data_IF_500424794903
#
_entry.id   IF_500424794903
#
_cell.length_a   1.000
_cell.length_b   1.000
_cell.length_c   1.000
_cell.angle_alpha   90.00
_cell.angle_beta   90.00
_cell.angle_gamma   90.00
#
_symmetry.space_group_name_H-M   'P 1'
#
loop_
_entity.id
_entity.type
_entity.pdbx_description
1 polymer ?
#
# COMPACT_ATOMS: atom_id res chain seq x y z
N UNK A 1 -5.21 56.68 -32.96
CA UNK A 1 -5.30 57.12 -31.60
C UNK A 1 -6.40 56.32 -30.35
N UNK A 2 -6.72 55.05 -31.61
CA UNK A 2 -7.68 54.21 -30.34
C UNK A 2 -6.92 52.78 -30.60
N UNK A 3 -5.93 52.48 -31.10
CA UNK A 3 -5.96 50.76 -31.17
C UNK A 3 -4.56 50.87 -29.65
N UNK A 4 -4.22 51.80 -28.72
CA UNK A 4 -3.17 51.73 -27.71
C UNK A 4 -3.97 51.17 -26.51
N UNK A 5 -5.17 51.75 -26.25
CA UNK A 5 -5.88 51.96 -25.23
C UNK A 5 -6.46 50.23 -24.99
N UNK A 6 -7.18 49.70 -26.48
CA UNK A 6 -7.67 48.39 -26.39
C UNK A 6 -6.70 47.50 -26.07
N UNK A 7 -5.40 47.54 -26.58
CA UNK A 7 -4.70 46.82 -26.79
C UNK A 7 -3.89 46.57 -25.04
N UNK A 8 -3.97 47.36 -24.01
CA UNK A 8 -3.60 47.77 -22.66
C UNK A 8 -4.54 46.79 -22.28
N UNK A 9 -6.04 47.27 -22.28
CA UNK A 9 -7.07 46.77 -21.31
C UNK A 9 -7.25 45.41 -21.62
N UNK A 10 -6.50 44.58 -23.06
CA UNK A 10 -6.50 43.34 -23.38
C UNK A 10 -5.31 42.02 -22.87
N UNK A 11 -4.54 43.51 -22.42
CA UNK A 11 -3.56 42.49 -22.15
C UNK A 11 -3.34 42.63 -20.36
N UNK A 12 -3.91 43.69 -19.60
CA UNK A 12 -4.87 43.10 -18.61
C UNK A 12 -5.37 42.24 -18.22
N UNK A 13 -6.44 42.25 -19.18
CA UNK A 13 -7.55 41.09 -18.93
C UNK A 13 -6.85 39.59 -19.04
N UNK A 14 -5.68 39.49 -20.18
CA UNK A 14 -4.85 37.87 -20.25
C UNK A 14 -4.46 38.08 -18.90
N UNK A 15 -3.38 39.02 -18.61
CA UNK A 15 -2.86 38.82 -17.11
C UNK A 15 -3.44 38.67 -15.66
N UNK A 16 -4.87 38.79 -16.15
CA UNK A 16 -6.30 38.69 -14.97
C UNK A 16 -6.40 37.12 -15.00
N UNK A 17 -6.76 36.51 -16.14
CA UNK A 17 -7.26 35.20 -16.34
C UNK A 17 -5.28 34.44 -15.72
N UNK A 18 -4.61 34.99 -16.72
CA UNK A 18 -3.54 33.80 -16.48
C UNK A 18 -3.34 33.92 -14.88
N UNK A 19 -3.69 34.95 -14.31
CA UNK A 19 -3.34 35.03 -12.48
C UNK A 19 -4.40 34.13 -11.78
N UNK A 20 -5.55 33.90 -12.30
CA UNK A 20 -6.94 32.88 -11.81
C UNK A 20 -6.56 31.60 -12.49
N UNK A 21 -6.09 31.15 -13.46
CA UNK A 21 -5.61 29.92 -13.80
C UNK A 21 -4.62 28.97 -12.67
N UNK A 22 -3.58 30.67 -12.65
CA UNK A 22 -2.30 29.71 -11.72
C UNK A 22 -3.02 29.41 -10.20
N UNK A 23 -3.72 30.42 -10.00
CA UNK A 23 -5.09 30.10 -8.43
C UNK A 23 -5.64 29.07 -8.82
N UNK A 24 -6.45 28.93 -9.67
CA UNK A 24 -6.95 27.42 -10.34
C UNK A 24 -6.05 26.10 -10.19
N UNK A 25 -5.18 26.20 -11.10
CA UNK A 25 -3.84 25.43 -10.94
C UNK A 25 -3.38 25.01 -9.90
N UNK A 26 -3.35 25.86 -8.78
CA UNK A 26 -2.32 25.52 -7.34
C UNK A 26 -3.76 25.06 -6.41
N UNK A 27 -4.82 25.03 -6.79
CA UNK A 27 -5.99 24.28 -6.12
C UNK A 27 -6.16 22.94 -6.63
N UNK A 28 -6.59 22.68 -7.57
CA UNK A 28 -6.46 21.78 -8.62
C UNK A 28 -5.19 20.34 -8.04
N UNK A 29 -3.76 21.10 -8.07
CA UNK A 29 -2.83 20.50 -7.65
C UNK A 29 -2.97 19.92 -6.07
N UNK A 30 -3.46 20.73 -5.29
CA UNK A 30 -3.31 20.49 -3.74
C UNK A 30 -5.23 19.37 -3.53
N UNK A 31 -5.53 19.97 -4.42
CA UNK A 31 -6.52 18.59 -4.56
C UNK A 31 -6.40 17.08 -4.63
N UNK A 32 -5.92 17.38 -5.81
CA UNK A 32 -5.27 16.02 -6.82
C UNK A 32 -4.38 15.35 -5.30
N UNK A 33 -3.26 16.27 -4.88
CA UNK A 33 -1.92 15.81 -3.69
C UNK A 33 -2.85 15.27 -2.86
N UNK A 34 -4.45 15.89 -1.73
CA UNK A 34 -5.07 15.64 -1.17
C UNK A 34 -5.70 14.10 -1.32
N UNK A 35 -6.28 13.79 -2.34
CA UNK A 35 -7.10 12.72 -3.16
C UNK A 35 -6.02 11.24 -3.07
N UNK A 36 -4.89 11.62 -3.64
CA UNK A 36 -3.96 10.69 -3.90
C UNK A 36 -3.79 9.85 -2.32
N UNK A 37 -3.19 11.14 -1.29
CA UNK A 37 -2.70 11.00 0.28
C UNK A 37 -3.72 10.52 0.61
N UNK A 38 -5.04 10.60 0.08
CA UNK A 38 -6.02 9.86 0.94
C UNK A 38 -6.55 8.71 1.01
N UNK A 39 -6.12 8.26 -0.57
CA UNK A 39 -6.50 6.89 -0.87
C UNK A 39 -4.92 5.81 -0.60
N UNK A 40 -3.63 6.77 -0.62
CA UNK A 40 -2.77 5.86 0.57
C UNK A 40 -2.74 5.55 1.54
N UNK A 41 -3.60 6.51 2.46
CA UNK A 41 -3.70 6.53 4.12
C UNK A 41 -5.25 5.62 3.74
N UNK A 42 -5.83 5.52 3.00
CA UNK A 42 -6.89 4.81 3.84
C UNK A 42 -6.52 3.01 3.25
N UNK A 43 -5.80 3.23 2.22
CA UNK A 43 -5.04 1.73 1.66
C UNK A 43 -4.33 0.87 2.94
N UNK A 44 -3.33 1.93 3.50
CA UNK A 44 -2.83 1.74 4.48
C UNK A 44 -3.19 1.22 5.72
N UNK A 45 -3.98 1.73 6.11
CA UNK A 45 -4.96 1.47 7.19
C UNK A 45 -6.21 0.44 7.03
N UNK A 46 -6.57 -0.04 5.93
CA UNK A 46 -6.73 -1.29 5.44
C UNK A 46 -6.13 -2.52 5.72
N UNK A 47 -5.00 -2.51 5.07
CA UNK A 47 -3.85 -2.97 5.41
C UNK A 47 -3.46 -3.29 6.65
N UNK A 48 -3.30 -2.41 7.19
CA UNK A 48 -3.38 -2.36 8.80
C UNK A 48 -4.08 -3.16 9.55
N UNK A 49 -5.39 -3.11 9.96
CA UNK A 49 -6.56 -3.54 9.86
C UNK A 49 -6.64 -5.05 9.92
N UNK A 50 -6.26 -5.82 7.83
CA UNK A 50 -5.92 -6.46 8.01
C UNK A 50 -5.25 -7.33 8.51
N UNK A 51 -4.01 -6.69 8.71
CA UNK A 51 -2.55 -7.61 9.38
C UNK A 51 -2.95 -7.81 10.78
N UNK A 52 -3.09 -6.77 11.62
CA UNK A 52 -3.80 -7.17 13.08
C UNK A 52 -5.16 -8.58 13.18
N UNK A 53 -5.89 -8.41 11.96
CA UNK A 53 -7.04 -9.24 12.61
C UNK A 53 -6.47 -10.97 11.71
N UNK A 54 -5.63 -10.81 10.91
CA UNK A 54 -4.85 -11.91 10.19
C UNK A 54 -3.94 -12.38 11.67
N UNK A 55 -3.13 -11.59 12.19
CA UNK A 55 -2.05 -12.38 13.03
C UNK A 55 -3.16 -12.87 14.32
N UNK A 56 -4.11 -12.55 14.78
CA UNK A 56 -4.88 -12.78 15.99
C UNK A 56 -5.74 -13.79 15.38
N UNK A 57 -5.86 -14.69 14.35
CA UNK A 57 -6.84 -15.46 13.45
C UNK A 57 -5.90 -16.76 13.44
N UNK A 58 -4.81 -16.18 12.79
CA UNK A 58 -3.76 -17.22 12.64
C UNK A 58 -3.12 -17.55 14.25
N UNK A 59 -3.26 -16.74 14.88
CA UNK A 59 -3.09 -16.98 16.52
C UNK A 59 -4.22 -18.20 17.47
N UNK A 60 -5.44 -17.93 17.19
CA UNK A 60 -6.37 -19.44 17.37
C UNK A 60 -6.46 -19.91 16.69
N UNK A 61 -6.16 -19.99 15.20
CA UNK A 61 -6.10 -21.30 14.62
C UNK A 61 -4.58 -22.20 14.68
N UNK A 62 -3.48 -21.52 15.39
CA UNK A 62 -2.47 -22.44 16.14
C UNK A 62 -2.86 -22.94 17.28
N UNK A 63 -3.90 -22.42 18.26
CA UNK A 63 -4.36 -23.03 19.54
C UNK A 63 -5.40 -24.12 18.84
N UNK A 64 -6.30 -23.41 18.04
CA UNK A 64 -7.00 -24.81 17.59
C UNK A 64 -6.57 -26.15 17.34
N UNK A 65 -5.59 -26.09 16.44
CA UNK A 65 -4.54 -27.30 16.16
C UNK A 65 -3.87 -27.86 17.71
N UNK A 66 -3.25 -27.23 18.49
CA UNK A 66 -2.19 -27.67 19.57
C UNK A 66 -4.05 -28.36 20.23
N UNK A 67 -5.07 -27.83 20.26
CA UNK A 67 -6.45 -28.68 21.02
C UNK A 67 -6.59 -30.16 19.80
N UNK A 68 -6.19 -29.69 19.28
CA UNK A 68 -6.78 -31.61 18.38
C UNK A 68 -5.80 -32.26 18.14
N UNK A 69 -4.31 -31.66 18.37
CA UNK A 69 -3.15 -32.59 18.95
C UNK A 69 -3.16 -33.14 20.06
N UNK A 70 -3.52 -32.28 21.27
CA UNK A 70 -3.72 -32.57 22.54
C UNK A 70 -4.03 -34.39 22.79
N UNK A 71 -4.89 -34.93 22.45
CA UNK A 71 -5.40 -36.18 22.92
C UNK A 71 -4.66 -37.14 22.05
N UNK A 72 -4.04 -36.75 20.52
CA UNK A 72 -2.87 -37.43 20.04
C UNK A 72 -1.57 -37.65 20.74
N UNK A 73 -0.99 -36.80 21.19
CA UNK A 73 0.42 -36.11 21.67
C UNK A 73 0.58 -36.62 23.45
N UNK A 74 -0.75 -36.88 24.37
CA UNK A 74 -0.70 -36.60 25.91
C UNK A 74 -0.48 -35.42 26.39
N UNK A 75 -0.36 -34.50 25.99
CA UNK A 75 -0.72 -33.42 26.44
C UNK A 75 -0.78 -32.13 25.68
N UNK A 76 -0.91 -30.81 26.11
CA UNK A 76 -0.86 -29.18 25.02
C UNK A 76 0.74 -28.89 25.49
N UNK A 77 1.19 -29.49 26.04
CA UNK A 77 2.84 -29.07 26.18
C UNK A 77 3.61 -29.31 24.51
N UNK A 78 3.30 -30.93 24.28
CA UNK A 78 3.83 -31.60 23.73
C UNK A 78 3.52 -31.51 21.99
N UNK A 79 1.94 -30.93 22.32
CA UNK A 79 1.70 -30.32 20.83
C UNK A 79 1.61 -29.07 20.43
N UNK A 80 2.22 -28.18 21.28
CA UNK A 80 2.48 -26.92 21.13
C UNK A 80 4.41 -27.12 20.78
N UNK A 81 5.21 -27.88 21.23
CA UNK A 81 6.20 -28.54 20.48
C UNK A 81 6.67 -28.79 19.17
N UNK A 82 5.02 -29.76 18.68
CA UNK A 82 5.33 -30.09 17.65
C UNK A 82 4.90 -29.13 16.68
N UNK A 83 4.00 -28.45 16.95
CA UNK A 83 3.26 -27.35 16.10
C UNK A 83 4.67 -25.95 15.90
N UNK A 84 5.82 -25.61 16.99
CA UNK A 84 6.69 -25.41 17.17
C UNK A 84 7.97 -25.80 15.92
N UNK A 85 8.13 -27.01 16.24
CA UNK A 85 9.01 -27.54 15.19
C UNK A 85 8.58 -27.25 13.81
N UNK A 86 7.13 -27.49 13.02
CA UNK A 86 6.58 -27.37 12.16
C UNK A 86 6.78 -26.35 11.60
N UNK A 87 6.98 -25.09 12.53
CA UNK A 87 6.92 -23.67 12.34
C UNK A 87 7.81 -23.59 11.42
N UNK A 88 8.92 -23.98 12.59
CA UNK A 88 10.31 -23.16 12.22
C UNK A 88 10.55 -23.91 10.90
N UNK A 89 10.56 -25.10 10.83
CA UNK A 89 10.42 -26.27 9.26
C UNK A 89 10.05 -25.29 8.12
N UNK A 90 8.86 -24.82 8.30
CA UNK A 90 8.31 -23.87 7.25
C UNK A 90 8.85 -22.60 7.00
N UNK A 91 9.40 -21.71 8.35
CA UNK A 91 9.87 -20.49 8.03
C UNK A 91 11.39 -20.92 7.54
N UNK A 92 12.05 -22.32 7.72
CA UNK A 92 13.05 -22.30 6.88
C UNK A 92 12.66 -22.48 5.45
N UNK A 93 11.86 -23.29 5.28
CA UNK A 93 11.26 -23.72 4.07
C UNK A 93 11.33 -21.99 2.89
N UNK A 94 10.44 -21.16 3.26
CA UNK A 94 10.36 -19.95 2.98
C UNK A 94 11.60 -18.65 2.58
N UNK A 95 12.50 -19.02 3.60
CA UNK A 95 14.10 -18.85 3.81
C UNK A 95 14.31 -19.67 2.55
N UNK A 96 14.65 -20.77 2.08
CA UNK A 96 15.51 -20.97 1.16
C UNK A 96 14.27 -20.84 -0.13
N UNK A 97 13.04 -20.84 -0.22
CA UNK A 97 12.31 -20.26 -1.47
C UNK A 97 11.99 -18.45 -1.22
N UNK A 98 12.81 -17.80 -0.64
CA UNK A 98 12.82 -16.15 -0.57
C UNK A 98 12.73 -15.19 -1.40
N UNK A 99 13.93 -15.88 -2.48
CA UNK A 99 14.27 -15.24 -3.77
C UNK A 99 13.13 -15.71 -4.32
N UNK A 100 12.06 -16.42 -4.86
CA UNK A 100 10.76 -16.98 -5.68
C UNK A 100 9.91 -16.53 -4.98
N UNK A 101 9.50 -16.54 -3.89
CA UNK A 101 8.50 -16.13 -2.82
C UNK A 101 8.29 -14.45 -2.66
N UNK A 102 9.20 -13.71 -2.16
CA UNK A 102 9.33 -12.32 -1.49
C UNK A 102 9.68 -11.36 -2.80
N UNK A 103 11.15 -11.68 -3.48
CA UNK A 103 11.58 -10.71 -4.23
C UNK A 103 10.98 -11.16 -5.54
N UNK A 104 10.81 -12.00 -6.08
CA UNK A 104 9.95 -12.07 -7.46
C UNK A 104 8.69 -10.81 -7.80
N UNK A 105 7.62 -11.18 -6.45
CA UNK A 105 6.75 -10.38 -6.49
C UNK A 105 6.60 -8.58 -6.02
N UNK A 106 7.70 -8.62 -5.11
CA UNK A 106 8.21 -7.27 -4.96
C UNK A 106 9.13 -6.30 -6.27
N UNK A 107 9.78 -7.20 -7.04
CA UNK A 107 10.39 -6.72 -8.42
C UNK A 107 9.55 -6.53 -9.06
N UNK A 108 8.43 -7.38 -9.39
CA UNK A 108 7.29 -7.18 -10.61
C UNK A 108 6.81 -6.36 -10.16
N UNK A 109 6.18 -5.83 -8.66
CA UNK A 109 5.85 -4.67 -8.51
C UNK A 109 6.48 -3.33 -8.56
N UNK A 110 6.99 -2.91 -8.21
CA UNK A 110 8.43 -1.88 -8.38
C UNK A 110 8.67 -2.10 -10.03
N UNK A 111 8.88 -3.05 -10.63
CA UNK A 111 8.86 -2.81 -12.11
C UNK A 111 7.80 -2.50 -12.66
N UNK A 112 6.22 -3.27 -12.51
CA UNK A 112 5.20 -2.29 -12.64
C UNK A 112 4.81 -1.00 -12.41
N UNK A 113 5.14 -0.47 -11.07
CA UNK A 113 5.23 1.05 -10.63
C UNK A 113 5.74 1.98 -11.58
N UNK A 114 7.01 1.86 -11.50
CA UNK A 114 8.01 2.72 -12.04
C UNK A 114 8.12 2.60 -13.47
N UNK A 115 7.96 1.51 -14.35
CA UNK A 115 8.29 1.20 -15.51
C UNK A 115 6.58 1.60 -16.31
N UNK A 116 6.19 0.94 -15.77
CA UNK A 116 4.54 1.84 -16.50
C UNK A 116 4.05 3.32 -16.59
N UNK A 117 4.80 3.82 -15.34
CA UNK A 117 4.50 5.48 -15.61
C UNK A 117 5.36 6.21 -16.91
N UNK A 118 6.48 5.51 -17.05
CA UNK A 118 7.45 5.79 -18.48
C UNK A 118 6.40 5.28 -19.88
N UNK A 119 5.11 5.16 -19.75
CA UNK A 119 4.57 4.99 -21.01
C UNK A 119 3.69 5.48 -21.48
N UNK A 120 3.20 6.56 -20.32
CA UNK A 120 2.43 7.74 -20.94
C UNK A 120 3.21 9.16 -21.00
#
# INVERSE_FOLDING_TARGET
MFADDKSIENFQQLFFEFKKYLELQKEYTKLELTEKLTILLSTLIMVLVLIILGMVALFYFLFALAYILEPLVGGLMVSFGIIAAINILLIAIVIIFRKKLIISPMVNFLAGLFLNDSKE
#
